data_IF_649692765134
#
_entry.id   IF_649692765134
#
_cell.length_a   1.000
_cell.length_b   1.000
_cell.length_c   1.000
_cell.angle_alpha   90.00
_cell.angle_beta   90.00
_cell.angle_gamma   90.00
#
_symmetry.space_group_name_H-M   'P 1'
#
loop_
_entity.id
_entity.type
_entity.pdbx_description
1 polymer ?
#
# COMPACT_ATOMS: atom_id res chain seq x y z
N UNK A 1 18.69 5.31 -42.06
CA UNK A 1 17.96 6.16 -40.97
C UNK A 1 16.50 5.23 -40.67
N UNK A 2 16.23 4.40 -41.54
CA UNK A 2 14.87 3.94 -41.20
C UNK A 2 15.32 2.07 -40.89
N UNK A 3 16.63 1.78 -40.80
CA UNK A 3 17.18 0.56 -40.54
C UNK A 3 17.69 0.50 -39.01
N UNK A 4 17.67 1.80 -38.80
CA UNK A 4 18.34 1.87 -37.48
C UNK A 4 16.96 1.94 -36.22
N UNK A 5 16.29 2.75 -36.66
CA UNK A 5 14.89 3.12 -36.15
C UNK A 5 14.13 1.28 -35.93
N UNK A 6 13.85 0.76 -37.16
CA UNK A 6 13.23 -0.70 -37.31
C UNK A 6 14.42 -1.54 -35.97
N UNK A 7 15.23 -1.35 -35.98
CA UNK A 7 16.12 -2.22 -35.20
C UNK A 7 15.97 -1.97 -33.43
N UNK A 8 15.83 -0.46 -33.31
CA UNK A 8 15.56 0.06 -31.97
C UNK A 8 13.78 -0.63 -31.80
N UNK A 9 12.45 -0.17 -32.61
CA UNK A 9 11.77 -0.66 -32.53
C UNK A 9 11.43 -2.05 -31.85
N UNK A 10 12.27 -3.34 -32.89
CA UNK A 10 12.11 -4.57 -32.42
C UNK A 10 12.74 -4.95 -31.27
N UNK A 11 13.78 -4.18 -30.77
CA UNK A 11 14.30 -4.25 -29.33
C UNK A 11 13.29 -3.77 -28.09
N UNK A 12 12.61 -2.52 -28.35
CA UNK A 12 11.44 -2.04 -27.56
C UNK A 12 10.54 -3.20 -27.38
N UNK A 13 10.18 -3.71 -28.51
CA UNK A 13 9.24 -4.95 -28.53
C UNK A 13 9.61 -5.74 -27.41
N UNK A 14 10.66 -6.52 -27.67
CA UNK A 14 11.42 -7.33 -27.26
C UNK A 14 11.61 -7.38 -25.84
N UNK A 15 11.88 -6.26 -25.31
CA UNK A 15 12.08 -5.74 -23.51
C UNK A 15 11.06 -5.62 -23.69
N UNK A 16 9.90 -5.08 -23.79
CA UNK A 16 8.27 -4.99 -23.46
C UNK A 16 7.63 -6.30 -23.56
N UNK A 17 7.74 -6.76 -24.03
CA UNK A 17 7.35 -8.70 -24.25
C UNK A 17 8.20 -9.63 -23.11
N UNK A 18 9.18 -9.39 -23.25
CA UNK A 18 10.57 -9.83 -21.80
C UNK A 18 9.59 -9.45 -20.68
N UNK A 19 9.15 -8.16 -20.36
CA UNK A 19 8.88 -7.34 -18.86
C UNK A 19 7.19 -8.14 -18.94
N UNK A 20 6.68 -8.32 -20.07
CA UNK A 20 5.78 -8.87 -19.36
C UNK A 20 5.56 -10.46 -19.74
N UNK A 21 6.12 -11.01 -19.81
CA UNK A 21 6.29 -12.46 -19.98
C UNK A 21 6.92 -12.80 -18.72
N UNK A 22 7.81 -12.18 -17.81
CA UNK A 22 8.39 -12.11 -16.18
C UNK A 22 7.43 -11.62 -15.24
N UNK A 23 6.96 -10.25 -15.56
CA UNK A 23 5.85 -9.97 -14.50
C UNK A 23 4.73 -10.34 -14.58
N UNK A 24 3.52 -10.66 -15.43
CA UNK A 24 2.67 -11.52 -15.18
C UNK A 24 2.33 -12.20 -14.19
N UNK A 25 3.52 -12.92 -13.94
CA UNK A 25 2.98 -14.05 -12.44
C UNK A 25 3.30 -13.71 -11.48
N UNK A 26 4.14 -12.58 -11.27
CA UNK A 26 3.95 -11.75 -10.19
C UNK A 26 2.75 -10.77 -9.86
N UNK A 27 2.33 -10.41 -11.12
CA UNK A 27 1.09 -9.62 -10.98
C UNK A 27 0.50 -10.52 -10.57
N UNK A 28 -0.30 -11.48 -11.35
CA UNK A 28 -1.38 -12.84 -11.13
C UNK A 28 -1.20 -12.89 -9.06
N UNK A 29 -0.05 -12.94 -9.02
CA UNK A 29 0.33 -13.25 -7.22
C UNK A 29 -0.49 -12.41 -6.60
N UNK A 30 0.06 -11.17 -6.96
CA UNK A 30 -0.23 -9.96 -6.23
C UNK A 30 -1.86 -9.89 -6.17
N UNK A 31 -2.77 -9.71 -7.47
CA UNK A 31 -3.78 -9.89 -7.43
C UNK A 31 -4.69 -10.97 -7.30
N UNK A 32 -4.08 -12.03 -6.74
CA UNK A 32 -4.91 -13.05 -6.12
C UNK A 32 -4.89 -12.86 -4.49
N UNK A 33 -4.30 -12.19 -4.07
CA UNK A 33 -4.01 -12.09 -2.78
C UNK A 33 -4.91 -10.85 -2.59
N UNK A 34 -4.42 -9.69 -3.05
CA UNK A 34 -4.77 -8.03 -2.67
C UNK A 34 -6.52 -8.65 -3.49
N UNK A 35 -7.11 -9.48 -3.95
CA UNK A 35 -8.77 -9.81 -3.77
C UNK A 35 -9.26 -10.44 -2.45
N UNK A 36 -8.52 -10.96 -1.35
CA UNK A 36 -8.65 -11.52 -0.60
C UNK A 36 -8.66 -10.55 0.84
N UNK A 37 -7.67 -10.29 0.68
CA UNK A 37 -6.97 -9.17 1.71
C UNK A 37 -7.30 -7.67 1.40
N UNK A 38 -7.25 -7.18 0.81
CA UNK A 38 -7.41 -5.29 0.42
C UNK A 38 -8.24 -5.30 0.21
N UNK A 39 -9.97 -6.43 0.16
CA UNK A 39 -11.26 -6.01 -0.27
C UNK A 39 -11.88 -5.01 1.16
N UNK A 40 -12.64 -4.28 0.68
CA UNK A 40 -13.39 -3.67 1.10
C UNK A 40 -14.29 -4.41 2.53
N UNK A 41 -14.31 -4.37 3.73
CA UNK A 41 -15.09 -5.05 5.08
C UNK A 41 -16.45 -5.23 4.52
N UNK A 42 -16.56 -6.86 4.06
CA UNK A 42 -18.22 -6.57 4.44
C UNK A 42 -18.92 -6.30 5.98
N UNK A 43 -20.52 -5.87 5.55
CA UNK A 43 -21.06 -5.91 7.15
C UNK A 43 -20.78 -6.44 8.13
N UNK A 44 -21.03 -7.62 7.88
CA UNK A 44 -20.21 -9.14 8.89
C UNK A 44 -19.16 -8.75 9.51
N UNK A 45 -18.26 -8.11 9.13
CA UNK A 45 -16.99 -8.30 9.66
C UNK A 45 -16.89 -7.13 10.72
N UNK A 46 -17.81 -6.40 10.76
CA UNK A 46 -17.84 -4.95 11.14
C UNK A 46 -17.88 -5.51 13.29
N UNK A 47 -19.07 -6.87 13.65
CA UNK A 47 -19.68 -6.81 14.63
C UNK A 47 -18.58 -7.52 15.27
N UNK A 48 -17.26 -8.34 14.46
CA UNK A 48 -16.15 -8.99 15.23
C UNK A 48 -15.02 -7.95 15.55
N UNK A 49 -15.13 -7.37 14.77
CA UNK A 49 -14.11 -6.13 14.98
C UNK A 49 -14.14 -5.24 15.69
N UNK A 50 -15.35 -4.71 15.80
CA UNK A 50 -15.91 -4.02 17.28
C UNK A 50 -15.50 -4.46 18.55
N UNK A 51 -16.16 -6.14 18.32
CA UNK A 51 -16.06 -6.75 19.90
C UNK A 51 -14.24 -7.09 19.83
N UNK A 52 -13.77 -7.04 18.90
CA UNK A 52 -12.08 -7.04 19.63
C UNK A 52 -11.17 -5.91 20.04
N UNK A 53 -12.19 -4.71 19.26
CA UNK A 53 -11.68 -3.19 19.80
C UNK A 53 -11.85 -2.71 21.72
N UNK A 54 -13.07 -3.50 21.34
CA UNK A 54 -13.28 -3.34 22.91
C UNK A 54 -12.79 -4.37 24.01
N UNK A 55 -12.42 -5.92 23.61
CA UNK A 55 -11.33 -6.37 24.10
C UNK A 55 -9.84 -5.57 24.82
N UNK A 56 -9.92 -5.30 23.29
CA UNK A 56 -8.26 -4.88 23.52
C UNK A 56 -8.43 -3.36 24.71
N UNK A 57 -9.38 -2.74 24.35
CA UNK A 57 -9.20 -1.68 25.61
C UNK A 57 -9.73 -1.86 27.05
N UNK A 58 -10.38 -3.34 27.36
CA UNK A 58 -10.53 -4.07 28.79
C UNK A 58 -9.12 -4.78 28.50
N UNK A 59 -8.08 -4.94 27.65
CA UNK A 59 -6.80 -5.69 28.24
C UNK A 59 -5.65 -4.43 28.63
N UNK A 60 -6.13 -3.31 28.08
CA UNK A 60 -5.14 -2.01 28.41
C UNK A 60 -5.41 -1.74 30.09
N UNK A 61 -6.85 -1.27 30.10
CA UNK A 61 -7.69 -1.48 31.44
C UNK A 61 -7.16 -2.68 32.75
N UNK A 62 -7.05 -3.46 32.59
CA UNK A 62 -6.52 -4.30 33.33
C UNK A 62 -5.35 -4.57 33.40
N UNK A 63 -4.28 -3.88 32.33
CA UNK A 63 -3.08 -3.85 32.54
C UNK A 63 -2.19 -5.38 32.08
N UNK A 64 -3.30 -5.74 31.09
CA UNK A 64 -2.75 -6.99 30.45
C UNK A 64 -1.91 -6.77 29.69
N UNK A 65 -1.35 -5.75 28.98
CA UNK A 65 -0.72 -5.33 28.02
C UNK A 65 0.71 -5.93 28.62
N UNK A 66 1.13 -5.55 29.94
CA UNK A 66 2.73 -5.39 30.62
C UNK A 66 2.74 -7.22 30.39
N UNK A 67 2.14 -8.26 29.94
CA UNK A 67 2.50 -9.58 30.49
C UNK A 67 2.89 -10.07 28.21
N UNK A 68 2.68 -9.08 27.48
CA UNK A 68 2.94 -9.19 25.86
C UNK A 68 4.15 -9.35 25.81
N UNK A 69 4.86 -10.41 25.28
CA UNK A 69 6.40 -10.90 25.11
C UNK A 69 6.61 -9.52 24.02
N UNK A 70 7.87 -9.38 23.85
CA UNK A 70 8.58 -8.19 23.10
C UNK A 70 8.22 -8.15 21.61
N UNK A 71 7.86 -9.71 21.09
CA UNK A 71 8.29 -9.96 19.82
C UNK A 71 6.83 -9.84 19.55
N UNK A 72 5.62 -9.81 20.24
CA UNK A 72 4.30 -9.82 20.09
C UNK A 72 3.94 -8.31 19.99
N UNK A 73 4.80 -7.40 20.81
CA UNK A 73 4.22 -6.46 20.90
C UNK A 73 4.70 -5.28 19.98
N UNK A 74 6.35 -5.87 19.31
CA UNK A 74 6.82 -5.45 18.02
C UNK A 74 6.39 -6.01 16.76
N UNK A 75 5.24 -6.66 16.72
CA UNK A 75 4.72 -7.27 15.58
C UNK A 75 3.21 -6.41 15.73
N UNK A 76 2.59 -6.17 16.41
CA UNK A 76 1.46 -5.43 16.99
C UNK A 76 1.95 -3.67 16.27
N UNK A 77 2.67 -3.62 16.62
CA UNK A 77 4.01 -2.12 16.41
C UNK A 77 3.98 -1.17 15.01
N UNK A 78 4.32 -2.55 14.03
CA UNK A 78 4.67 -2.75 12.69
C UNK A 78 3.20 -2.84 12.31
N UNK A 79 1.85 -3.55 12.35
CA UNK A 79 1.07 -3.55 11.63
C UNK A 79 0.08 -2.09 12.03
N UNK A 80 0.08 -1.68 13.33
CA UNK A 80 0.03 -0.02 13.41
C UNK A 80 0.54 0.69 13.16
N UNK A 81 1.96 0.46 12.30
CA UNK A 81 1.83 1.76 11.50
C UNK A 81 1.68 1.14 9.68
N UNK A 82 1.65 0.28 9.50
CA UNK A 82 0.81 0.05 8.07
C UNK A 82 -0.14 0.65 8.08
N UNK A 83 -1.48 0.46 9.32
CA UNK A 83 -2.55 0.83 9.28
C UNK A 83 -2.70 2.36 9.64
N UNK A 84 -1.21 2.99 9.67
CA UNK A 84 -1.23 5.00 9.82
C UNK A 84 -0.84 4.80 8.51
N UNK A 85 0.01 4.41 7.85
CA UNK A 85 0.10 4.48 6.32
C UNK A 85 -0.48 4.50 5.53
N UNK A 86 -1.62 4.08 5.80
CA UNK A 86 -2.84 3.82 4.90
C UNK A 86 -3.33 5.42 4.70
N UNK A 87 -3.70 6.10 6.02
CA UNK A 87 -4.23 7.28 5.99
C UNK A 87 -3.60 8.03 5.15
N UNK A 88 -2.24 8.38 5.29
CA UNK A 88 -1.42 9.23 4.51
C UNK A 88 -1.57 8.99 3.12
N UNK A 89 -1.88 7.83 2.17
CA UNK A 89 -2.03 7.20 0.95
C UNK A 89 -3.59 7.75 0.76
N UNK A 90 -4.37 7.81 1.59
CA UNK A 90 -5.99 8.75 1.60
C UNK A 90 -5.42 9.84 1.25
N UNK A 91 -4.42 10.61 2.39
CA UNK A 91 -4.38 12.41 1.84
C UNK A 91 -3.89 12.26 0.63
N UNK A 92 -3.07 11.36 0.25
CA UNK A 92 -2.50 11.56 -1.27
C UNK A 92 -3.02 11.52 -2.38
N UNK A 93 -4.81 10.81 -2.18
CA UNK A 93 -5.80 10.82 -2.85
C UNK A 93 -6.24 11.86 -2.94
N UNK A 94 -6.78 12.37 -1.58
CA UNK A 94 -7.61 13.45 -1.39
C UNK A 94 -6.89 14.61 -1.90
N UNK A 95 -5.61 14.84 -1.80
CA UNK A 95 -4.80 15.89 -2.54
C UNK A 95 -4.83 16.13 -3.94
N UNK A 96 -4.61 14.78 -4.80
CA UNK A 96 -3.98 14.12 -6.03
C UNK A 96 -2.84 14.82 -6.34
N UNK A 97 -2.11 14.80 -5.41
CA UNK A 97 -0.28 14.78 -5.35
C UNK A 97 0.21 13.96 -4.42
N UNK A 98 1.15 13.04 -5.09
CA UNK A 98 2.15 12.79 -4.53
C UNK A 98 2.79 13.76 -3.45
N UNK A 99 3.12 15.37 -4.12
CA UNK A 99 4.26 15.85 -3.42
C UNK A 99 3.89 17.23 -2.85
N UNK A 100 3.76 17.52 -1.79
CA UNK A 100 3.16 18.63 -1.67
C UNK A 100 1.58 18.84 -2.02
N UNK A 101 0.89 20.24 -1.60
CA UNK A 101 -0.14 20.56 -1.99
C UNK A 101 0.07 21.24 -3.30
N UNK A 102 -0.98 21.21 -4.54
CA UNK A 102 -0.20 21.80 -5.50
C UNK A 102 -0.79 23.27 -5.67
N UNK A 103 -1.72 23.66 -4.82
CA UNK A 103 -2.18 24.97 -4.82
C UNK A 103 -1.47 25.66 -3.51
N UNK A 104 -0.06 25.21 -2.89
CA UNK A 104 0.18 26.00 -1.81
C UNK A 104 1.39 26.13 -2.05
N UNK A 105 2.30 27.83 -2.77
CA UNK A 105 3.64 27.89 -3.27
C UNK A 105 4.56 27.54 -2.21
N UNK A 106 5.46 26.95 -3.20
CA UNK A 106 6.42 26.47 -2.26
C UNK A 106 6.69 24.83 -2.03
N UNK A 107 5.35 24.12 -1.93
CA UNK A 107 5.15 23.12 -1.73
C UNK A 107 4.88 22.06 -2.65
N UNK A 108 5.27 22.30 -4.27
CA UNK A 108 5.93 21.62 -5.28
C UNK A 108 7.22 21.60 -5.85
N UNK A 109 7.27 20.30 -6.10
CA UNK A 109 8.69 20.62 -7.57
C UNK A 109 8.39 21.37 -8.46
N UNK A 110 8.66 22.63 -8.47
CA UNK A 110 8.73 23.66 -9.50
C UNK A 110 9.58 22.98 -10.99
N UNK A 111 9.26 21.67 -11.88
CA UNK A 111 9.79 21.82 -12.82
C UNK A 111 10.20 23.12 -13.73
N UNK A 112 11.78 23.21 -13.58
CA UNK A 112 11.87 24.09 -14.25
C UNK A 112 12.31 23.64 -15.34
N UNK A 113 11.45 23.72 -16.41
CA UNK A 113 11.25 23.26 -17.90
C UNK A 113 10.65 24.25 -18.54
#
# INVERSE_FOLDING_TARGET
MESTVAKLISFASKVASTGISKGRPALSKFMTYARVEMRPPTLSDIGPAVAEATQLINAAKSGRWKEVTVKDGLLNAVVTVEVLAWFFIGEIIGRRSILGYSRVPGCYIRSHI
#
